data_IF_088782127826
#
_entry.id   IF_088782127826
#
_cell.length_a   1.000
_cell.length_b   1.000
_cell.length_c   1.000
_cell.angle_alpha   90.00
_cell.angle_beta   90.00
_cell.angle_gamma   90.00
#
_symmetry.space_group_name_H-M   'P 1'
#
loop_
_entity.id
_entity.type
_entity.pdbx_description
1 polymer ?
#
# COMPACT_ATOMS: atom_id res chain seq x y z
N UNK A 1 -8.69 6.27 0.32
CA UNK A 1 -9.62 7.51 -0.24
C UNK A 1 -10.98 7.19 -0.59
N UNK A 2 -11.86 7.99 -0.01
CA UNK A 2 -13.54 8.12 -0.21
C UNK A 2 -14.07 8.14 -1.39
N UNK A 3 -14.52 6.86 -2.28
CA UNK A 3 -15.15 6.54 -4.03
C UNK A 3 -16.46 7.40 -3.44
N UNK A 4 -16.60 8.61 -4.21
CA UNK A 4 -17.82 8.95 -4.24
C UNK A 4 -18.72 8.68 -5.43
N UNK A 5 -18.61 7.80 -5.96
CA UNK A 5 -19.32 6.94 -6.98
C UNK A 5 -18.59 5.78 -7.24
N UNK A 6 -19.62 4.62 -8.07
CA UNK A 6 -18.91 3.58 -8.62
C UNK A 6 -18.87 3.18 -9.95
N UNK A 7 -18.26 2.70 -10.36
CA UNK A 7 -18.64 1.79 -11.60
C UNK A 7 -19.00 0.11 -11.81
N UNK A 8 -19.77 0.17 -12.44
CA UNK A 8 -20.80 -1.24 -12.84
C UNK A 8 -20.35 -1.45 -14.10
N UNK A 9 -19.58 -2.99 -14.10
CA UNK A 9 -19.55 -3.68 -15.29
C UNK A 9 -20.85 -4.86 -15.56
N UNK A 10 -21.64 -4.35 -16.33
CA UNK A 10 -23.09 -5.61 -16.59
C UNK A 10 -22.49 -6.15 -17.63
N UNK A 11 -21.96 -7.74 -17.80
CA UNK A 11 -21.94 -7.86 -18.99
C UNK A 11 -22.22 -9.61 -18.74
N UNK A 12 -22.84 -10.28 -20.35
CA UNK A 12 -22.71 -11.38 -20.67
C UNK A 12 -22.12 -12.18 -21.50
N UNK A 13 -21.81 -13.36 -21.33
CA UNK A 13 -21.07 -14.17 -22.98
C UNK A 13 -21.61 -15.88 -23.08
N UNK A 14 -21.75 -15.77 -24.12
CA UNK A 14 -21.70 -17.18 -24.68
C UNK A 14 -21.64 -18.22 -23.54
N UNK A 15 -22.73 -19.58 -22.96
CA UNK A 15 -22.44 -20.08 -22.07
C UNK A 15 -21.33 -21.43 -22.84
N UNK A 16 -21.03 -21.66 -24.27
CA UNK A 16 -20.09 -22.35 -24.92
C UNK A 16 -18.61 -21.69 -24.98
N UNK A 17 -18.87 -20.13 -24.51
CA UNK A 17 -17.08 -19.50 -24.54
C UNK A 17 -16.35 -19.86 -22.85
N UNK A 18 -16.86 -21.13 -23.23
CA UNK A 18 -15.71 -21.48 -21.20
C UNK A 18 -14.51 -20.84 -20.90
N UNK A 19 -13.53 -21.08 -21.97
CA UNK A 19 -11.99 -20.37 -21.61
C UNK A 19 -12.35 -18.87 -21.66
N UNK A 20 -12.84 -17.87 -22.43
CA UNK A 20 -13.05 -16.86 -21.93
C UNK A 20 -13.92 -16.02 -20.89
N UNK A 21 -14.95 -17.22 -20.45
CA UNK A 21 -15.46 -16.52 -18.99
C UNK A 21 -14.59 -16.91 -18.17
N UNK A 22 -13.58 -17.59 -18.24
CA UNK A 22 -12.51 -17.83 -16.86
C UNK A 22 -11.11 -16.54 -17.26
N UNK A 23 -11.04 -16.55 -18.86
CA UNK A 23 -10.34 -15.30 -18.87
C UNK A 23 -10.64 -14.13 -17.80
N UNK A 24 -12.35 -13.89 -18.63
CA UNK A 24 -13.10 -12.08 -17.98
C UNK A 24 -12.89 -12.29 -16.46
N UNK A 25 -13.48 -13.80 -15.77
CA UNK A 25 -13.52 -13.70 -14.26
C UNK A 25 -12.12 -13.62 -13.54
N UNK A 26 -10.88 -14.57 -14.10
CA UNK A 26 -9.66 -14.05 -13.80
C UNK A 26 -9.09 -12.39 -13.62
N UNK A 27 -9.64 -11.93 -14.71
CA UNK A 27 -9.38 -10.34 -14.75
C UNK A 27 -10.08 -9.78 -14.08
N UNK A 28 -11.21 -9.58 -13.74
CA UNK A 28 -11.99 -9.11 -13.08
C UNK A 28 -11.66 -9.31 -11.54
N UNK A 29 -11.03 -10.51 -10.90
CA UNK A 29 -10.05 -10.91 -9.58
C UNK A 29 -9.09 -9.84 -9.70
N UNK A 30 -8.24 -9.91 -10.56
CA UNK A 30 -7.18 -9.35 -10.47
C UNK A 30 -7.22 -7.86 -10.39
N UNK A 31 -8.35 -6.95 -10.88
CA UNK A 31 -8.71 -5.72 -10.59
C UNK A 31 -9.80 -5.32 -9.14
N UNK A 32 -9.27 -6.40 -8.76
CA UNK A 32 -10.11 -6.50 -7.07
C UNK A 32 -11.87 -6.07 -7.26
N UNK A 33 -12.21 -6.07 -8.25
CA UNK A 33 -13.78 -6.19 -8.53
C UNK A 33 -14.73 -6.96 -7.76
N UNK A 34 -15.45 -6.44 -7.31
CA UNK A 34 -16.25 -7.21 -6.25
C UNK A 34 -18.09 -7.34 -7.41
N UNK A 35 -18.42 -8.50 -7.35
CA UNK A 35 -19.81 -9.05 -7.42
C UNK A 35 -20.48 -8.73 -6.67
N UNK A 36 -22.17 -7.77 -7.47
CA UNK A 36 -23.19 -8.05 -6.56
C UNK A 36 -24.03 -8.98 -6.86
N UNK A 37 -24.29 -9.12 -8.15
CA UNK A 37 -25.24 -9.92 -8.97
C UNK A 37 -24.82 -10.71 -9.73
N UNK A 38 -25.02 -12.03 -10.38
CA UNK A 38 -24.09 -13.03 -10.79
C UNK A 38 -23.29 -12.12 -12.48
N UNK A 39 -23.95 -10.98 -13.02
CA UNK A 39 -23.35 -10.56 -14.21
C UNK A 39 -22.95 -9.10 -13.74
N UNK A 40 -22.92 -8.79 -12.18
CA UNK A 40 -22.81 -6.82 -12.45
C UNK A 40 -21.35 -7.10 -11.17
N UNK A 41 -20.53 -6.55 -11.77
CA UNK A 41 -19.04 -6.16 -11.13
C UNK A 41 -19.29 -4.81 -10.52
N UNK A 42 -18.52 -4.51 -9.72
CA UNK A 42 -18.43 -2.77 -8.99
C UNK A 42 -16.50 -2.71 -9.03
N UNK A 43 -16.47 -1.53 -9.56
CA UNK A 43 -15.32 -1.45 -8.91
C UNK A 43 -15.87 0.72 -8.55
N UNK A 44 -14.55 0.95 -7.24
CA UNK A 44 -14.76 2.48 -6.87
C UNK A 44 -14.65 3.23 -8.25
N UNK A 45 -15.04 4.40 -8.57
CA UNK A 45 -15.27 5.26 -9.09
C UNK A 45 -13.54 6.15 -9.79
N UNK A 46 -12.41 5.55 -10.16
CA UNK A 46 -11.46 5.97 -10.06
C UNK A 46 -10.69 6.12 -11.65
N UNK A 47 -10.04 6.95 -11.91
CA UNK A 47 -9.29 6.59 -13.80
C UNK A 47 -8.99 5.74 -13.66
N UNK A 48 -7.95 5.01 -12.85
CA UNK A 48 -7.51 3.51 -13.49
C UNK A 48 -8.32 2.28 -13.68
N UNK A 49 -9.22 2.57 -12.52
CA UNK A 49 -10.16 1.43 -12.75
C UNK A 49 -11.49 1.55 -13.84
N UNK A 50 -11.77 2.57 -14.05
CA UNK A 50 -12.19 3.16 -14.97
C UNK A 50 -11.78 2.67 -16.73
N UNK A 51 -10.63 3.01 -16.70
CA UNK A 51 -9.86 2.27 -18.21
C UNK A 51 -9.89 1.05 -18.37
N UNK A 52 -9.26 0.37 -16.97
CA UNK A 52 -9.49 -0.90 -16.28
C UNK A 52 -10.68 -1.67 -17.11
N UNK A 53 -12.16 -0.96 -16.64
CA UNK A 53 -13.07 -1.87 -17.03
C UNK A 53 -13.46 -1.88 -18.73
N UNK A 54 -13.43 0.02 -19.29
CA UNK A 54 -13.46 -0.09 -20.71
C UNK A 54 -13.15 -0.67 -21.53
N UNK A 55 -11.81 -1.22 -21.14
CA UNK A 55 -10.16 -2.24 -22.15
C UNK A 55 -11.06 -3.77 -21.58
N UNK A 56 -11.91 -3.79 -20.44
CA UNK A 56 -12.52 -5.30 -20.38
C UNK A 56 -13.69 -5.53 -20.97
N UNK A 57 -15.05 -4.12 -20.74
CA UNK A 57 -16.34 -4.24 -21.44
C UNK A 57 -15.77 -4.02 -23.28
N UNK A 58 -14.78 -3.72 -23.55
CA UNK A 58 -14.35 -4.17 -25.08
C UNK A 58 -14.09 -5.61 -25.28
N UNK A 59 -12.66 -6.49 -24.47
CA UNK A 59 -12.32 -7.75 -24.42
C UNK A 59 -13.78 -8.76 -24.31
N UNK A 60 -14.73 -8.29 -23.86
CA UNK A 60 -16.29 -9.01 -23.75
C UNK A 60 -17.13 -9.06 -25.25
N UNK A 61 -16.90 -8.34 -25.72
CA UNK A 61 -17.81 -7.90 -26.52
C UNK A 61 -16.90 -8.46 -27.79
N UNK A 62 -15.51 -8.54 -27.87
CA UNK A 62 -14.54 -9.28 -28.73
C UNK A 62 -14.50 -10.74 -28.72
N UNK A 63 -15.00 -11.36 -27.26
CA UNK A 63 -15.96 -12.84 -27.58
C UNK A 63 -16.73 -12.99 -27.60
N UNK A 64 -17.21 -11.68 -28.67
CA UNK A 64 -18.82 -12.32 -28.92
C UNK A 64 -19.97 -12.23 -27.71
N UNK A 65 -19.83 -11.68 -26.17
CA UNK A 65 -20.65 -11.29 -25.49
C UNK A 65 -21.24 -9.50 -25.83
N UNK A 66 -22.36 -9.56 -24.55
CA UNK A 66 -22.43 -8.01 -24.46
C UNK A 66 -22.31 -7.80 -22.98
N UNK A 67 -21.84 -6.20 -23.27
CA UNK A 67 -20.90 -5.51 -21.94
C UNK A 67 -21.58 -4.10 -21.91
N UNK A 68 -22.12 -3.60 -20.97
CA UNK A 68 -22.32 -2.23 -20.49
C UNK A 68 -21.72 -1.66 -19.38
N UNK A 69 -21.26 -0.66 -19.59
CA UNK A 69 -20.35 0.09 -18.47
C UNK A 69 -21.05 1.36 -17.55
N UNK A 70 -21.39 1.76 -16.70
CA UNK A 70 -22.16 2.30 -15.93
C UNK A 70 -21.42 3.18 -14.86
N UNK A 71 -21.27 4.21 -14.65
CA UNK A 71 -20.79 5.33 -13.97
C UNK A 71 -22.11 5.92 -13.23
N UNK A 72 -22.02 5.57 -11.62
CA UNK A 72 -23.56 5.61 -10.64
C UNK A 72 -22.77 6.39 -9.33
N UNK A 73 -23.49 7.60 -8.95
CA UNK A 73 -22.91 8.30 -7.81
C UNK A 73 -23.41 7.56 -6.89
N UNK A 74 -24.48 6.44 -6.61
CA UNK A 74 -25.43 5.89 -6.04
C UNK A 74 -25.93 4.67 -6.25
N UNK A 75 -26.16 3.55 -5.63
CA UNK A 75 -26.93 2.57 -5.80
C UNK A 75 -28.11 2.20 -5.19
N UNK A 76 -29.36 2.46 -5.47
CA UNK A 76 -30.43 2.31 -4.86
C UNK A 76 -31.06 0.77 -3.98
N UNK A 77 -31.07 0.71 -2.85
CA UNK A 77 -30.84 -0.78 -2.17
C UNK A 77 -29.63 -1.03 -1.70
N UNK A 78 -28.61 0.18 -1.74
CA UNK A 78 -26.84 -1.00 -0.95
C UNK A 78 -25.82 0.71 -0.93
N UNK A 79 -26.15 0.83 0.15
CA UNK A 79 -25.66 1.79 0.97
C UNK A 79 -23.72 1.85 0.37
N UNK A 80 -23.64 3.19 0.79
CA UNK A 80 -22.18 3.40 0.94
C UNK A 80 -21.03 1.91 1.94
N UNK A 81 -21.91 2.16 2.69
CA UNK A 81 -21.28 1.18 4.17
C UNK A 81 -21.10 -0.44 3.18
N UNK A 82 -22.08 -1.04 3.25
CA UNK A 82 -22.66 -2.04 2.44
C UNK A 82 -21.44 -2.53 1.65
N UNK A 83 -21.37 -1.79 0.41
CA UNK A 83 -20.68 -2.07 -0.56
C UNK A 83 -19.16 -1.72 -0.33
N UNK A 84 -18.36 -0.62 0.66
CA UNK A 84 -17.36 -0.99 1.31
C UNK A 84 -16.67 -2.37 2.06
N UNK A 85 -17.99 -3.08 2.63
CA UNK A 85 -18.37 -4.18 3.09
C UNK A 85 -17.97 -5.29 2.28
N UNK A 86 -18.66 -5.55 1.52
CA UNK A 86 -18.10 -6.24 0.34
C UNK A 86 -16.89 -6.54 -0.33
N UNK A 87 -16.19 -4.75 -0.43
CA UNK A 87 -15.26 -5.04 -0.93
C UNK A 87 -13.92 -5.57 0.37
N UNK A 88 -14.26 -5.04 1.99
CA UNK A 88 -13.55 -5.52 2.68
C UNK A 88 -13.92 -6.91 3.22
N UNK A 89 -14.71 -7.48 2.93
CA UNK A 89 -15.33 -9.01 2.71
C UNK A 89 -14.28 -9.71 1.48
N UNK A 90 -14.27 -9.18 0.53
CA UNK A 90 -13.74 -10.43 -0.48
C UNK A 90 -11.94 -9.69 -0.12
N UNK A 91 -11.51 -8.75 -0.29
CA UNK A 91 -9.94 -8.70 0.52
C UNK A 91 -9.68 -9.76 1.97
N UNK A 92 -10.31 -9.84 2.71
CA UNK A 92 -10.30 -10.58 3.69
C UNK A 92 -10.15 -12.18 3.52
N UNK A 93 -10.97 -12.70 2.68
CA UNK A 93 -10.14 -13.78 2.11
C UNK A 93 -9.25 -13.94 1.88
N UNK A 94 -8.57 -12.95 1.26
CA UNK A 94 -7.88 -13.36 0.62
C UNK A 94 -6.79 -13.14 1.79
N UNK A 95 -6.26 -11.87 2.38
CA UNK A 95 -5.52 -11.74 3.06
C UNK A 95 -5.58 -13.21 4.12
N UNK A 96 -6.84 -13.72 4.41
CA UNK A 96 -6.51 -14.82 5.83
C UNK A 96 -5.91 -16.21 4.63
N UNK A 97 -6.07 -16.27 3.67
CA UNK A 97 -5.01 -17.25 2.86
C UNK A 97 -3.43 -16.63 3.00
N UNK A 98 -3.14 -15.24 3.20
CA UNK A 98 -2.16 -15.16 2.83
C UNK A 98 -1.52 -15.02 4.65
N UNK A 99 -2.40 -14.65 5.05
CA UNK A 99 -1.99 -14.88 6.62
C UNK A 99 -1.66 -16.61 7.08
N UNK A 100 -2.54 -17.36 6.96
CA UNK A 100 -2.15 -18.70 6.91
C UNK A 100 -1.12 -19.00 6.78
N UNK A 101 -0.06 -18.34 4.80
CA UNK A 101 1.25 -19.03 4.73
C UNK A 101 1.99 -18.69 5.26
N UNK A 102 2.04 -17.13 5.75
CA UNK A 102 3.33 -16.08 6.54
C UNK A 102 3.46 -16.87 7.84
N UNK A 103 1.99 -17.49 8.15
CA UNK A 103 2.11 -18.18 10.10
C UNK A 103 2.95 -19.29 9.87
N UNK A 104 2.84 -20.16 8.60
CA UNK A 104 3.30 -21.18 8.42
C UNK A 104 4.74 -21.04 7.94
N UNK A 105 4.75 -20.29 7.20
CA UNK A 105 6.13 -19.54 6.91
C UNK A 105 7.20 -19.34 8.33
N UNK A 106 6.60 -18.35 9.06
CA UNK A 106 7.26 -18.04 10.46
C UNK A 106 7.68 -19.36 10.98
N UNK A 107 6.93 -19.77 10.96
CA UNK A 107 6.94 -21.71 12.40
C UNK A 107 8.32 -22.38 11.69
N UNK A 108 8.35 -22.66 10.15
CA UNK A 108 9.55 -23.22 9.73
C UNK A 108 10.93 -22.55 9.46
N UNK A 109 10.50 -21.37 9.13
CA UNK A 109 12.54 -20.48 8.47
C UNK A 109 13.39 -20.67 10.06
N UNK A 110 12.74 -21.50 10.98
CA UNK A 110 14.33 -21.56 11.66
C UNK A 110 14.91 -23.08 11.56
N UNK A 111 14.48 -23.91 10.91
CA UNK A 111 14.73 -25.21 10.49
C UNK A 111 15.13 -25.46 8.61
N UNK A 112 15.04 -24.44 8.25
CA UNK A 112 15.26 -24.06 6.65
C UNK A 112 16.63 -23.23 5.94
N UNK A 113 17.11 -23.24 4.91
CA UNK A 113 18.11 -23.01 4.42
C UNK A 113 18.12 -21.88 4.24
N UNK A 114 19.13 -20.39 4.39
CA UNK A 114 18.73 -19.60 4.35
C UNK A 114 18.19 -18.62 2.94
N UNK A 115 19.16 -19.16 1.68
CA UNK A 115 18.23 -19.34 0.42
C UNK A 115 16.89 -19.01 0.53
N UNK A 116 16.34 -20.41 0.27
CA UNK A 116 15.00 -20.47 0.50
C UNK A 116 14.11 -19.62 0.91
N UNK A 117 14.62 -19.12 2.56
CA UNK A 117 13.74 -18.44 3.48
C UNK A 117 13.44 -16.86 2.92
N UNK A 118 14.72 -16.85 1.81
CA UNK A 118 14.36 -14.98 1.16
C UNK A 118 13.57 -15.36 0.11
N UNK A 119 13.96 -16.26 -0.70
CA UNK A 119 13.25 -16.38 -1.73
C UNK A 119 11.44 -16.34 -1.42
N UNK A 120 11.07 -17.60 -0.60
CA UNK A 120 9.54 -17.31 -0.06
C UNK A 120 9.57 -16.13 0.41
N UNK A 121 10.05 -15.72 1.13
CA UNK A 121 9.87 -13.94 1.87
C UNK A 121 9.44 -13.39 1.27
N UNK A 122 10.13 -12.95 -0.29
CA UNK A 122 9.93 -12.31 -1.42
C UNK A 122 8.76 -12.41 -2.08
N UNK A 123 8.46 -13.71 -2.54
CA UNK A 123 7.28 -14.51 -3.08
C UNK A 123 6.19 -13.71 -1.81
N UNK A 124 5.72 -14.30 -0.97
CA UNK A 124 5.04 -13.20 -0.04
C UNK A 124 4.58 -12.33 0.39
N UNK A 125 5.82 -11.58 0.33
CA UNK A 125 5.66 -10.25 -0.04
C UNK A 125 5.32 -9.73 -1.27
N UNK A 126 5.59 -9.94 -2.30
CA UNK A 126 4.60 -9.72 -3.60
C UNK A 126 3.35 -9.86 -3.23
N UNK A 127 3.49 -10.79 -2.92
CA UNK A 127 1.61 -11.37 -2.93
C UNK A 127 0.70 -10.26 -2.26
N UNK A 128 1.67 -10.21 -0.85
CA UNK A 128 0.80 -8.78 -0.07
C UNK A 128 1.05 -7.98 -0.79
N UNK A 129 1.79 -7.17 -1.76
CA UNK A 129 1.57 -6.18 -2.65
C UNK A 129 0.43 -5.87 -3.28
N UNK A 130 0.59 -7.32 -4.39
CA UNK A 130 -0.63 -7.26 -4.91
C UNK A 130 -1.99 -6.95 -4.61
N UNK A 131 -1.95 -7.79 -3.45
CA UNK A 131 -3.11 -7.38 -2.68
C UNK A 131 -3.71 -6.26 -2.37
N UNK A 132 -2.62 -5.49 -1.68
CA UNK A 132 -2.70 -4.17 -1.32
C UNK A 132 -3.12 -2.76 -2.10
N UNK A 133 -3.02 -3.46 -4.13
CA UNK A 133 -2.78 -2.55 -4.75
C UNK A 133 -4.36 -2.06 -5.00
N UNK A 134 -5.23 -3.78 -4.90
CA UNK A 134 -6.61 -3.69 -4.87
C UNK A 134 -7.67 -3.98 -3.54
N UNK A 135 -7.01 -3.45 -2.26
CA UNK A 135 -7.67 -3.29 -1.04
C UNK A 135 -7.76 -1.67 -1.24
N UNK A 136 -9.09 -1.26 -1.72
CA UNK A 136 -9.78 -0.20 -2.17
C UNK A 136 -10.08 0.63 -0.98
N UNK A 137 -10.19 -0.14 0.49
CA UNK A 137 -10.78 0.48 1.58
C UNK A 137 -10.45 0.18 2.90
N UNK A 138 -9.07 -0.51 2.78
CA UNK A 138 -7.66 -0.83 3.94
C UNK A 138 -8.63 -1.40 4.41
N UNK A 139 -8.70 -2.94 4.20
CA UNK A 139 -9.24 -4.16 5.47
C UNK A 139 -8.67 -3.84 6.60
N UNK A 140 -9.10 -4.28 7.89
CA UNK A 140 -8.26 -4.55 9.42
C UNK A 140 -7.13 -5.67 9.15
N UNK A 141 -8.20 -6.71 8.29
CA UNK A 141 -6.85 -8.17 8.20
C UNK A 141 -5.89 -7.39 7.23
N UNK A 142 -5.71 -6.74 6.47
CA UNK A 142 -4.54 -6.31 5.64
C UNK A 142 -3.63 -5.67 6.61
N UNK A 143 -3.83 -4.89 7.56
CA UNK A 143 -3.17 -4.39 8.69
C UNK A 143 -2.23 -5.64 9.38
N UNK A 144 -3.22 -6.55 10.02
CA UNK A 144 -2.58 -7.60 10.52
C UNK A 144 -1.32 -8.36 9.56
N UNK A 145 -1.47 -8.54 8.88
CA UNK A 145 -1.16 -9.27 7.47
C UNK A 145 0.15 -8.37 7.62
N UNK A 146 -0.15 -7.61 7.34
CA UNK A 146 1.40 -6.43 7.25
C UNK A 146 2.52 -6.39 8.38
N UNK A 147 1.73 -6.63 9.59
CA UNK A 147 2.70 -6.66 10.93
C UNK A 147 3.27 -8.20 11.01
N UNK A 148 2.71 -9.30 10.46
CA UNK A 148 3.11 -10.55 10.73
C UNK A 148 4.32 -10.20 9.20
N UNK A 149 3.82 -9.56 8.36
CA UNK A 149 4.62 -9.37 7.01
C UNK A 149 6.19 -9.15 7.79
N UNK A 150 6.19 -8.16 8.78
CA UNK A 150 7.30 -6.85 9.67
C UNK A 150 7.93 -8.32 10.57
N UNK A 151 6.87 -9.25 10.90
CA UNK A 151 7.58 -10.05 12.16
C UNK A 151 8.51 -11.20 11.24
N UNK A 152 8.15 -11.75 9.78
CA UNK A 152 8.11 -12.57 9.16
C UNK A 152 9.81 -12.18 8.55
N UNK A 153 10.37 -11.00 8.23
CA UNK A 153 11.49 -10.19 8.04
C UNK A 153 12.58 -10.67 8.92
N UNK A 154 11.51 -10.27 10.49
CA UNK A 154 12.38 -10.51 11.57
C UNK A 154 13.00 -9.40 11.77
N UNK A 155 13.83 -8.94 12.76
CA UNK A 155 14.71 -7.85 12.89
C UNK A 155 15.50 -8.22 11.98
N UNK A 156 15.21 -6.97 11.25
CA UNK A 156 16.07 -6.36 10.18
C UNK A 156 17.17 -6.42 10.76
N UNK A 157 18.39 -7.18 10.11
CA UNK A 157 19.81 -7.42 10.26
C UNK A 157 20.32 -6.03 9.45
N UNK A 158 20.44 -5.09 10.49
CA UNK A 158 20.51 -3.81 9.78
C UNK A 158 21.53 -3.82 8.72
N UNK A 159 20.54 -3.73 7.42
CA UNK A 159 21.87 -3.27 6.14
C UNK A 159 22.73 -2.13 7.03
N UNK A 160 23.77 -1.86 6.92
CA UNK A 160 24.09 -0.50 7.61
C UNK A 160 23.73 0.68 6.92
N UNK A 161 22.32 1.18 7.22
CA UNK A 161 21.98 2.06 6.62
C UNK A 161 22.97 3.30 5.69
N UNK A 162 23.36 2.88 4.44
CA UNK A 162 24.24 3.77 3.58
C UNK A 162 23.93 5.23 4.34
N UNK A 163 25.38 5.78 4.39
CA UNK A 163 25.45 7.13 4.57
C UNK A 163 25.45 7.65 3.70
N UNK A 164 24.42 8.93 3.15
CA UNK A 164 24.43 9.83 1.71
C UNK A 164 24.79 10.97 2.04
N UNK A 165 25.58 11.16 0.64
CA UNK A 165 25.59 12.59 0.83
C UNK A 165 25.22 13.65 0.64
N UNK A 166 24.94 14.39 1.25
CA UNK A 166 23.71 15.44 1.43
C UNK A 166 23.64 16.36 0.38
N UNK A 167 24.89 16.69 -0.31
CA UNK A 167 25.04 17.23 -1.76
C UNK A 167 24.20 16.84 -2.71
N UNK A 168 24.21 15.84 -2.73
CA UNK A 168 23.12 15.24 -3.94
C UNK A 168 21.47 15.01 -3.98
N UNK A 169 21.23 15.41 -2.48
CA UNK A 169 19.79 15.81 -2.38
C UNK A 169 19.24 17.33 -2.17
N UNK A 170 20.04 18.12 -2.56
CA UNK A 170 19.77 19.80 -2.42
C UNK A 170 19.15 20.27 -3.77
N UNK A 171 17.90 21.25 -3.10
CA UNK A 171 17.13 21.54 -4.25
C UNK A 171 16.21 20.72 -4.87
N UNK A 172 15.90 19.63 -4.40
CA UNK A 172 15.58 18.46 -4.83
C UNK A 172 13.63 18.77 -4.52
N UNK A 173 13.05 18.03 -5.43
CA UNK A 173 11.34 17.93 -4.82
C UNK A 173 11.17 16.71 -3.97
N UNK A 174 10.39 16.74 -3.13
CA UNK A 174 10.63 15.49 -1.86
C UNK A 174 8.78 15.52 -2.07
N UNK A 175 8.40 13.94 -2.17
CA UNK A 175 7.25 13.64 -2.49
C UNK A 175 6.55 13.08 -1.29
N UNK A 176 5.51 12.93 -0.22
CA UNK A 176 4.92 12.47 0.17
C UNK A 176 3.31 12.31 0.12
N UNK A 177 2.33 11.28 1.20
CA UNK A 177 0.76 11.23 0.77
C UNK A 177 0.15 12.45 1.19
N UNK A 178 -1.11 12.79 0.61
CA UNK A 178 -1.84 13.71 1.49
C UNK A 178 -2.40 13.59 2.52
N UNK A 179 -2.24 14.52 3.69
CA UNK A 179 -2.48 14.54 5.34
C UNK A 179 -1.69 13.89 5.93
N UNK A 180 -0.31 14.82 5.89
CA UNK A 180 0.95 14.00 6.90
C UNK A 180 0.54 13.74 8.03
N UNK A 181 0.78 13.18 8.97
CA UNK A 181 1.02 12.73 9.94
C UNK A 181 2.19 12.83 10.88
N UNK A 182 2.72 12.71 12.56
CA UNK A 182 3.85 13.42 13.02
C UNK A 182 4.70 12.66 11.85
N UNK A 183 4.97 11.38 11.28
CA UNK A 183 6.22 11.44 11.32
C UNK A 183 6.42 11.67 9.59
N UNK A 184 5.59 12.23 9.32
CA UNK A 184 5.64 12.92 7.60
C UNK A 184 6.12 14.20 7.65
N UNK A 185 5.31 14.89 8.98
CA UNK A 185 5.38 16.36 9.05
C UNK A 185 6.94 16.55 9.74
N UNK A 186 7.25 15.94 11.00
CA UNK A 186 8.52 15.70 11.61
C UNK A 186 9.88 15.79 10.30
N UNK A 187 9.43 14.37 9.54
CA UNK A 187 10.82 14.39 8.40
C UNK A 187 10.83 15.61 7.39
N UNK A 188 9.49 15.89 7.31
CA UNK A 188 9.55 17.30 6.55
C UNK A 188 10.92 18.43 6.50
N UNK A 189 10.13 18.87 7.74
CA UNK A 189 10.47 19.45 8.87
C UNK A 189 12.95 19.36 8.59
N UNK A 190 12.72 17.92 8.97
CA UNK A 190 14.28 17.70 9.12
C UNK A 190 14.91 17.87 7.87
N UNK A 191 14.10 17.11 6.78
CA UNK A 191 14.46 17.44 5.38
C UNK A 191 14.85 19.13 5.04
N UNK A 192 14.01 19.99 5.47
CA UNK A 192 14.52 21.48 5.11
C UNK A 192 15.33 22.20 6.11
N UNK A 193 15.56 21.96 7.13
CA UNK A 193 16.85 22.34 7.97
C UNK A 193 17.84 21.49 7.44
N UNK A 194 18.05 20.47 7.89
CA UNK A 194 19.29 19.66 7.83
C UNK A 194 19.65 19.05 6.07
N UNK A 195 18.76 18.62 5.32
CA UNK A 195 19.36 18.13 4.22
C UNK A 195 19.13 18.49 3.34
N UNK A 196 18.18 19.47 2.67
CA UNK A 196 17.75 20.34 1.58
C UNK A 196 17.07 22.01 2.37
N UNK A 197 17.46 22.87 2.18
CA UNK A 197 16.92 24.46 2.80
C UNK A 197 16.41 24.76 1.57
N UNK A 198 16.15 24.31 0.15
CA UNK A 198 15.55 24.55 -0.70
C UNK A 198 14.40 23.13 -1.12
N UNK A 199 14.66 22.57 -0.16
CA UNK A 199 13.33 21.30 -0.89
C UNK A 199 12.14 22.51 -0.93
N UNK A 200 11.34 21.73 -2.22
CA UNK A 200 9.73 21.15 -2.58
C UNK A 200 9.37 20.55 -2.05
N UNK A 201 7.90 20.63 -1.41
CA UNK A 201 7.35 19.34 -0.85
C UNK A 201 6.23 19.43 -2.07
N UNK A 202 5.51 18.04 -2.56
CA UNK A 202 4.39 18.13 -2.87
C UNK A 202 3.44 16.45 -2.60
N UNK A 203 2.60 16.46 -2.70
CA UNK A 203 1.36 16.07 -2.31
C UNK A 203 0.69 14.87 -3.20
N UNK A 204 0.82 13.42 -3.33
CA UNK A 204 0.47 12.31 -4.09
C UNK A 204 0.03 11.14 -3.47
N UNK A 205 -1.01 10.79 -3.81
CA UNK A 205 -1.03 9.19 -3.56
C UNK A 205 -0.13 8.32 -3.92
N UNK A 206 0.60 8.47 -5.24
CA UNK A 206 1.30 7.00 -5.71
C UNK A 206 2.54 7.70 -5.86
N UNK A 207 3.91 7.17 -5.18
CA UNK A 207 5.61 7.35 -5.42
C UNK A 207 5.73 7.93 -7.28
N UNK A 208 5.08 7.21 -7.83
CA UNK A 208 5.26 7.57 -9.29
C UNK A 208 4.30 8.86 -10.54
N UNK A 209 3.79 9.04 -9.47
CA UNK A 209 2.61 10.55 -9.87
C UNK A 209 3.69 12.00 -9.99
N UNK A 210 4.65 11.63 -9.59
CA UNK A 210 5.44 13.30 -10.02
C UNK A 210 7.23 12.27 -10.56
N UNK A 211 7.39 12.54 -11.39
CA UNK A 211 8.73 12.61 -11.87
C UNK A 211 10.01 13.18 -10.96
N UNK A 212 11.23 12.49 -11.02
CA UNK A 212 12.19 12.61 -10.85
C UNK A 212 12.28 13.84 -9.13
N UNK A 213 11.05 13.44 -8.27
CA UNK A 213 10.93 13.61 -7.06
C UNK A 213 11.27 12.61 -6.22
N UNK A 214 11.65 12.57 -4.89
CA UNK A 214 12.04 11.60 -3.77
C UNK A 214 11.06 11.46 -3.09
N UNK A 215 10.61 10.15 -3.15
CA UNK A 215 9.52 9.60 -2.58
C UNK A 215 9.73 9.77 -0.78
N UNK A 216 9.58 10.05 -0.29
CA UNK A 216 9.84 9.70 1.87
C UNK A 216 8.28 9.46 2.67
N UNK A 217 8.31 8.28 3.17
CA UNK A 217 6.85 7.92 3.84
C UNK A 217 6.02 7.37 3.20
N UNK A 218 5.93 6.85 1.80
CA UNK A 218 5.57 5.98 1.15
C UNK A 218 5.79 4.49 0.82
N UNK A 219 5.35 4.00 0.51
CA UNK A 219 5.22 2.16 0.33
C UNK A 219 6.56 2.68 -1.29
N UNK A 220 7.33 2.02 -0.11
CA UNK A 220 8.53 1.08 -1.73
C UNK A 220 9.20 2.54 -2.11
N UNK A 221 9.86 3.87 -1.23
CA UNK A 221 10.20 4.61 -1.20
C UNK A 221 11.51 4.32 -0.23
N UNK A 222 12.32 5.15 -1.05
CA UNK A 222 13.89 4.97 -0.21
C UNK A 222 13.87 5.38 0.80
N UNK A 223 13.65 6.55 1.53
CA UNK A 223 12.89 7.08 2.51
C UNK A 223 11.49 6.80 3.30
N UNK A 224 11.81 5.48 3.73
CA UNK A 224 10.45 5.11 4.45
C UNK A 224 10.74 4.58 5.88
N UNK A 225 9.99 3.99 6.43
CA UNK A 225 10.62 3.25 7.75
C UNK A 225 11.61 2.20 7.74
N UNK A 226 12.07 1.77 8.14
CA UNK A 226 13.49 0.81 7.93
C UNK A 226 13.76 0.20 8.78
N UNK A 227 13.50 -0.96 9.19
CA UNK A 227 13.51 -2.16 10.25
C UNK A 227 12.51 -1.04 11.73
N UNK A 228 13.23 -0.97 12.76
CA UNK A 228 12.64 -0.25 13.89
C UNK A 228 12.76 1.23 13.70
N UNK A 229 13.04 1.34 12.54
CA UNK A 229 12.72 3.47 12.57
C UNK A 229 11.87 3.84 11.76
N UNK A 230 10.87 4.70 12.37
CA UNK A 230 10.28 5.75 11.84
C UNK A 230 11.28 6.67 10.64
N UNK A 231 10.12 7.23 9.31
CA UNK A 231 10.77 7.92 8.32
C UNK A 231 11.89 9.06 8.82
N UNK A 232 11.62 9.46 10.11
CA UNK A 232 12.19 10.69 10.66
C UNK A 232 13.53 10.23 10.83
N UNK A 233 13.81 9.09 11.87
CA UNK A 233 15.10 8.16 12.20
C UNK A 233 15.91 7.50 11.03
N UNK A 234 14.97 7.62 10.02
CA UNK A 234 15.73 6.82 9.08
C UNK A 234 16.52 7.77 8.27
N UNK A 235 15.81 8.93 7.78
CA UNK A 235 16.58 10.38 7.30
C UNK A 235 17.96 10.98 8.09
N UNK A 236 17.56 10.85 9.50
CA UNK A 236 18.59 11.00 10.55
C UNK A 236 19.89 10.37 10.34
N UNK A 237 19.78 8.49 9.67
CA UNK A 237 20.58 8.06 10.07
C UNK A 237 21.38 8.03 8.80
N UNK A 238 20.58 8.00 7.97
CA UNK A 238 21.23 7.80 6.31
C UNK A 238 21.59 9.40 5.74
N UNK A 239 21.58 10.50 6.68
CA UNK A 239 22.61 11.58 6.46
C UNK A 239 23.12 11.92 7.72
N UNK A 240 23.55 11.18 8.92
CA UNK A 240 24.73 11.24 9.68
C UNK A 240 23.85 12.30 10.24
N UNK A 241 22.96 12.48 10.56
CA UNK A 241 22.61 14.17 11.78
C UNK A 241 22.58 13.55 13.02
N UNK A 242 23.59 13.61 14.04
CA UNK A 242 24.00 13.57 14.83
C UNK A 242 23.68 14.76 16.07
N UNK A 243 22.90 15.29 15.61
CA UNK A 243 22.06 16.59 16.37
C UNK A 243 21.37 15.64 17.73
N UNK A 244 21.68 16.40 19.44
CA UNK A 244 20.67 16.22 20.20
C UNK A 244 19.40 16.25 20.20
N UNK A 245 18.97 17.71 19.92
CA UNK A 245 17.76 17.68 19.64
C UNK A 245 17.29 17.19 18.46
N UNK A 246 17.68 17.09 17.42
CA UNK A 246 17.38 15.65 16.09
C UNK A 246 16.47 14.72 17.22
N UNK A 247 17.91 14.09 17.89
CA UNK A 247 17.77 12.91 18.26
C UNK A 247 16.31 12.64 19.14
N UNK A 248 16.14 13.45 20.09
CA UNK A 248 15.37 13.52 21.15
C UNK A 248 13.97 13.74 20.35
N UNK A 249 14.32 14.76 19.45
CA UNK A 249 12.59 14.74 18.53
C UNK A 249 12.30 13.62 17.83
N UNK A 250 13.26 12.53 17.08
CA UNK A 250 13.02 11.49 16.58
C UNK A 250 12.58 10.41 17.49
N UNK A 251 13.08 10.51 18.86
CA UNK A 251 12.00 9.55 20.04
C UNK A 251 10.80 9.73 20.05
N UNK A 252 10.57 11.04 20.62
CA UNK A 252 9.23 11.41 20.47
C UNK A 252 8.20 11.20 19.29
N UNK A 253 8.50 11.59 17.99
CA UNK A 253 7.97 11.20 16.99
C UNK A 253 7.52 9.34 16.97
N UNK A 254 8.70 8.81 17.34
CA UNK A 254 8.68 7.46 17.01
C UNK A 254 7.51 6.74 18.21
N UNK A 255 7.87 7.23 19.25
CA UNK A 255 6.56 6.76 20.38
C UNK A 255 4.81 6.91 19.17
N UNK A 256 4.75 8.33 18.87
CA UNK A 256 3.41 8.91 18.13
C UNK A 256 3.36 8.45 17.31
N UNK A 257 4.33 7.97 16.76
CA UNK A 257 3.97 7.21 15.13
C UNK A 257 4.02 5.31 15.15
N UNK A 258 5.00 4.85 16.11
CA UNK A 258 5.34 3.54 16.35
C UNK A 258 4.52 2.93 18.00
N UNK A 259 3.62 1.94 17.58
CA UNK A 259 3.10 1.58 18.99
C UNK A 259 3.57 0.17 19.41
N UNK A 260 4.83 0.60 19.29
CA UNK A 260 5.76 -0.49 20.34
C UNK A 260 6.49 0.37 21.40
N UNK A 261 6.12 0.93 22.05
CA UNK A 261 6.35 1.75 23.73
C UNK A 261 7.92 1.82 23.56
N UNK A 262 8.79 1.57 22.64
CA UNK A 262 10.17 1.97 22.90
C UNK A 262 10.65 2.75 23.91
N UNK A 263 10.51 3.93 23.32
CA UNK A 263 11.33 5.11 24.32
C UNK A 263 10.21 5.78 25.14
N UNK A 264 9.25 5.27 25.24
CA UNK A 264 8.16 5.53 26.66
C UNK A 264 8.33 7.46 26.88
N UNK A 265 8.53 8.47 26.17
CA UNK A 265 8.87 9.86 26.12
C UNK A 265 7.61 10.02 27.03
N UNK A 266 7.54 11.25 27.81
CA UNK A 266 6.59 11.62 28.25
C UNK A 266 5.12 12.55 27.35
N UNK A 267 6.22 13.27 26.43
CA UNK A 267 5.74 13.87 25.56
C UNK A 267 4.88 13.54 24.33
N UNK A 268 4.72 12.03 24.32
CA UNK A 268 4.16 11.04 23.11
C UNK A 268 3.03 10.44 24.05
N UNK A 269 2.80 10.44 25.27
CA UNK A 269 1.50 10.26 25.95
C UNK A 269 0.54 11.13 25.74
N UNK A 270 -0.82 10.45 24.98
CA UNK A 270 -1.91 11.52 24.27
C UNK A 270 -3.06 10.87 24.14
#
# INVERSE_FOLDING_TARGET
MKATSWLLLLFSLPTNRKTERVAVWRRLRKMGAVPIKTSTYLLPDEPPQYEQFQWLAQQIRDYGGDSTLVRAQGIEGLTRDEIVSLFNAARDKEYAELRKALQNFISRRKRTDAEFVAVELERLTKQFRELREIDFFDSARGHEVAMLLRRAEGPQRMRKLQILDVKQYRGKTWLTRPRPEIDRVGSAWLISKFIDPKAKFVFASTAQSVPDAIPFDMLDAEFSHHGNNCTFETLSKRFAIADKAVVNIGEMIHDADLDDARFQRVEGVG
#
